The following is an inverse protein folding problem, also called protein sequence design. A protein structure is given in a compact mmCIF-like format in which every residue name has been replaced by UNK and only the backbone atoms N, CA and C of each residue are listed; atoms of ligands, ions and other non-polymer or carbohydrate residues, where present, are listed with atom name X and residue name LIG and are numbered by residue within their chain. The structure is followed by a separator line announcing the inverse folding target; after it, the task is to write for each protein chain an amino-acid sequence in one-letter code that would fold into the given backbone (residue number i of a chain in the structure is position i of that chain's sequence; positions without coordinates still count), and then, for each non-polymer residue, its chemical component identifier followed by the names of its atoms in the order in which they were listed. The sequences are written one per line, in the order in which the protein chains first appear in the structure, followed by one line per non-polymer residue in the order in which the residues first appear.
data_IF_261222109396
#
_entry.id   IF_261222109396
#
_cell.length_a   1.000
_cell.length_b   1.000
_cell.length_c   1.000
_cell.angle_alpha   90.00
_cell.angle_beta   90.00
_cell.angle_gamma   90.00
#
_symmetry.space_group_name_H-M   'P 1'
#
loop_
_entity.id
_entity.type
_entity.pdbx_description
1 polymer ?
#
# COMPACT_ATOMS: atom_id res chain seq x y z
N UNK A 1 11.07 6.45 17.01
CA UNK A 1 9.97 6.16 16.02
C UNK A 1 11.05 4.55 16.18
N UNK A 2 9.94 3.45 15.91
CA UNK A 2 11.18 2.17 15.51
C UNK A 2 11.59 1.83 13.91
N UNK A 3 10.77 2.97 12.78
CA UNK A 3 11.18 2.69 11.87
C UNK A 3 12.34 4.06 11.26
N UNK A 4 12.07 4.96 12.28
CA UNK A 4 13.67 5.61 12.34
C UNK A 4 14.87 5.28 12.82
N UNK A 5 14.77 4.26 13.60
CA UNK A 5 16.13 3.55 13.94
C UNK A 5 16.39 2.72 12.68
N UNK A 6 15.34 1.76 12.45
CA UNK A 6 15.79 0.86 11.08
C UNK A 6 16.69 1.57 9.54
N UNK A 7 15.91 2.41 9.49
CA UNK A 7 16.42 3.30 8.51
C UNK A 7 18.01 3.75 8.52
N UNK A 8 18.17 4.41 9.79
CA UNK A 8 19.18 4.99 10.40
C UNK A 8 20.62 4.25 10.01
N UNK A 9 19.58 2.64 10.57
CA UNK A 9 20.43 1.21 11.28
C UNK A 9 21.09 0.97 9.60
N UNK A 10 20.37 0.50 8.71
CA UNK A 10 20.51 0.40 7.43
C UNK A 10 21.62 1.27 6.18
N UNK A 11 21.03 2.67 6.43
CA UNK A 11 21.91 3.64 6.08
C UNK A 11 23.32 3.94 6.57
N UNK A 12 23.50 3.21 7.79
CA UNK A 12 24.81 3.01 8.60
C UNK A 12 25.10 4.55 9.30
N UNK A 13 23.71 5.08 9.82
CA UNK A 13 24.08 6.22 10.39
C UNK A 13 24.02 6.17 11.60
N UNK A 14 24.91 6.89 12.04
CA UNK A 14 25.20 6.75 13.95
C UNK A 14 23.37 6.75 14.87
N UNK A 15 23.82 5.84 15.20
CA UNK A 15 22.33 6.15 16.42
C UNK A 15 22.90 6.18 17.67
N UNK A 16 22.12 6.65 18.42
CA UNK A 16 22.04 6.18 20.03
C UNK A 16 21.41 5.02 20.70
N UNK A 17 22.10 4.13 21.48
CA UNK A 17 21.50 3.24 22.14
C UNK A 17 21.80 3.71 23.57
N UNK A 18 20.16 3.72 24.06
CA UNK A 18 20.22 3.90 25.51
C UNK A 18 20.13 2.69 26.77
N UNK A 19 21.01 2.76 27.73
CA UNK A 19 21.23 1.41 28.24
C UNK A 19 21.00 2.20 29.95
N UNK A 20 19.78 1.24 30.26
CA UNK A 20 19.48 0.95 31.54
C UNK A 20 20.59 1.30 32.71
N UNK A 21 20.42 2.29 33.07
CA UNK A 21 21.34 3.16 34.31
C UNK A 21 22.77 3.32 33.93
N UNK A 22 23.20 3.31 32.45
CA UNK A 22 24.74 3.91 31.81
C UNK A 22 24.22 4.87 31.08
N UNK A 23 25.84 5.72 30.59
CA UNK A 23 25.38 6.60 29.50
C UNK A 23 25.39 5.81 28.16
N UNK A 24 24.28 6.79 27.34
CA UNK A 24 24.46 6.29 25.96
C UNK A 24 25.72 6.27 25.24
N UNK A 25 25.56 5.31 24.34
CA UNK A 25 26.38 5.04 23.52
C UNK A 25 25.54 5.36 21.82
N UNK A 26 26.73 5.81 21.62
CA UNK A 26 26.83 6.13 19.46
C UNK A 26 27.33 4.85 19.11
N UNK A 27 26.83 4.54 18.33
CA UNK A 27 26.50 3.42 17.33
C UNK A 27 26.47 3.48 16.02
N UNK A 28 27.66 3.11 15.30
CA UNK A 28 27.40 2.80 13.73
C UNK A 28 27.26 1.19 13.12
N UNK A 29 26.55 0.83 12.79
CA UNK A 29 26.26 -0.84 12.52
C UNK A 29 26.49 -0.17 10.95
N UNK A 30 27.82 -1.93 11.15
CA UNK A 30 28.40 -2.16 10.10
C UNK A 30 28.10 -3.82 9.74
N UNK A 31 27.45 -3.73 8.66
CA UNK A 31 27.15 -5.04 8.49
C UNK A 31 25.42 -4.85 7.23
N UNK A 32 24.98 -6.28 7.41
CA UNK A 32 23.86 -6.69 6.67
C UNK A 32 23.07 -7.23 7.65
N UNK A 33 21.83 -6.49 7.21
CA UNK A 33 20.49 -7.10 8.14
C UNK A 33 19.50 -7.90 6.98
N UNK A 34 19.45 -9.68 7.53
CA UNK A 34 18.37 -10.26 7.36
C UNK A 34 17.55 -10.95 8.38
N UNK A 35 16.26 -10.66 8.08
CA UNK A 35 14.67 -10.73 8.79
C UNK A 35 14.16 -11.85 8.32
N UNK A 36 14.13 -13.41 9.20
CA UNK A 36 13.19 -14.15 8.00
C UNK A 36 12.02 -14.09 9.18
N UNK A 37 10.80 -13.65 8.51
CA UNK A 37 9.26 -13.91 8.57
C UNK A 37 8.78 -14.96 8.22
N UNK A 38 7.50 -15.23 9.17
CA UNK A 38 6.25 -16.17 8.75
C UNK A 38 5.16 -15.57 7.99
N UNK A 39 5.09 -13.77 8.78
CA UNK A 39 4.22 -12.67 8.22
C UNK A 39 4.72 -11.68 7.98
N UNK A 40 4.17 -11.19 7.47
CA UNK A 40 4.23 -9.42 7.27
C UNK A 40 3.97 -8.35 8.38
N UNK A 41 4.86 -8.00 9.48
CA UNK A 41 4.65 -6.97 10.28
C UNK A 41 4.04 -6.06 9.76
N UNK A 42 2.94 -5.48 10.06
CA UNK A 42 2.36 -3.86 9.98
C UNK A 42 3.45 -3.05 10.55
N UNK A 43 3.45 -2.07 9.72
CA UNK A 43 4.56 -0.50 10.25
C UNK A 43 3.29 0.67 9.58
N UNK A 44 3.89 1.39 10.59
CA UNK A 44 3.09 2.95 10.27
C UNK A 44 3.95 3.76 9.59
N UNK A 45 4.96 3.56 8.96
CA UNK A 45 5.62 4.36 7.95
C UNK A 45 5.69 3.45 6.39
N UNK A 46 5.23 4.10 5.81
CA UNK A 46 4.64 4.54 4.81
C UNK A 46 5.13 5.05 3.69
N UNK A 47 6.73 5.44 4.40
CA UNK A 47 7.42 6.22 2.73
C UNK A 47 8.45 5.68 2.00
N UNK A 48 8.38 5.77 0.45
CA UNK A 48 9.25 5.52 -0.69
C UNK A 48 10.61 5.10 0.00
N UNK A 49 10.83 6.22 1.02
CA UNK A 49 12.04 6.09 1.87
C UNK A 49 12.24 4.62 2.31
N UNK A 50 11.44 4.16 3.44
CA UNK A 50 10.83 2.46 4.26
C UNK A 50 11.50 1.67 3.11
N UNK A 51 10.62 1.80 2.23
CA UNK A 51 10.44 0.61 1.11
C UNK A 51 11.21 0.80 0.21
N UNK A 52 12.21 1.35 -0.19
CA UNK A 52 13.51 1.22 -1.27
C UNK A 52 14.42 0.53 -0.55
N UNK A 53 14.59 0.70 1.09
CA UNK A 53 15.39 -0.20 1.81
C UNK A 53 15.26 -1.70 2.01
N UNK A 54 14.39 -2.20 1.72
CA UNK A 54 13.97 -3.72 1.82
C UNK A 54 13.85 -4.36 0.50
N UNK A 55 14.61 -5.48 0.47
CA UNK A 55 14.31 -6.86 -0.60
C UNK A 55 13.98 -7.83 -0.24
N UNK A 56 12.58 -7.76 -1.06
CA UNK A 56 11.60 -9.46 0.20
C UNK A 56 12.33 -10.12 -0.80
N UNK A 57 12.40 -11.37 -0.31
CA UNK A 57 12.76 -12.38 -1.16
C UNK A 57 11.72 -13.37 -0.77
N UNK A 58 10.49 -14.08 -1.29
CA UNK A 58 9.66 -14.93 -0.81
C UNK A 58 9.86 -16.47 -1.12
N UNK A 59 9.78 -16.81 -0.25
CA UNK A 59 9.94 -18.63 -0.34
C UNK A 59 7.87 -19.13 -0.11
N UNK A 60 7.77 -19.19 -1.67
CA UNK A 60 6.71 -20.41 -1.28
C UNK A 60 6.58 -21.40 -1.52
N UNK A 61 7.35 -22.07 -1.41
CA UNK A 61 7.30 -24.21 -1.39
C UNK A 61 7.20 -24.25 0.35
N UNK A 62 6.40 -24.97 0.32
CA UNK A 62 6.26 -25.43 1.79
C UNK A 62 6.80 -27.01 1.90
N UNK A 63 7.56 -27.56 3.24
CA UNK A 63 7.90 -29.44 2.84
C UNK A 63 7.27 -29.72 3.81
N UNK A 64 6.51 -29.12 4.50
CA UNK A 64 5.44 -30.09 5.54
C UNK A 64 5.09 -31.67 5.29
N UNK A 65 5.68 -32.50 5.77
CA UNK A 65 5.68 -33.81 5.56
C UNK A 65 7.14 -34.29 4.44
N UNK A 66 7.87 -33.50 3.79
CA UNK A 66 8.77 -33.89 3.17
C UNK A 66 9.76 -33.55 4.02
N UNK A 67 10.05 -33.05 5.10
CA UNK A 67 11.57 -32.78 5.37
C UNK A 67 12.84 -33.51 5.46
N UNK A 68 13.86 -32.78 4.96
CA UNK A 68 14.80 -33.46 5.15
C UNK A 68 16.22 -32.94 6.35
N UNK A 69 15.26 -34.00 7.20
CA UNK A 69 16.35 -33.56 8.39
C UNK A 69 17.72 -33.30 8.45
N UNK A 70 18.36 -34.27 7.68
CA UNK A 70 19.74 -34.73 7.48
C UNK A 70 20.31 -33.31 6.71
N UNK A 71 19.97 -32.33 5.86
CA UNK A 71 19.98 -31.45 5.30
C UNK A 71 20.73 -30.32 6.50
N UNK A 72 19.61 -30.18 7.38
CA UNK A 72 20.34 -28.87 8.21
C UNK A 72 21.03 -29.40 9.25
N UNK A 73 20.47 -30.97 9.92
CA UNK A 73 21.55 -31.50 11.09
C UNK A 73 23.21 -32.08 10.41
N UNK A 74 23.17 -32.57 9.25
CA UNK A 74 24.29 -33.22 8.69
C UNK A 74 25.04 -32.40 7.46
N UNK A 75 23.91 -32.28 6.31
CA UNK A 75 24.95 -31.76 4.99
C UNK A 75 25.71 -30.35 5.22
N UNK A 76 24.70 -29.50 5.14
CA UNK A 76 25.56 -28.00 5.59
C UNK A 76 26.12 -28.02 6.83
N UNK A 77 26.47 -28.92 7.78
CA UNK A 77 27.83 -29.19 8.34
C UNK A 77 29.11 -29.47 8.10
N UNK A 78 29.12 -29.82 6.84
CA UNK A 78 30.01 -30.49 6.34
C UNK A 78 30.85 -29.95 5.97
N UNK A 79 32.50 -30.23 6.51
CA UNK A 79 33.75 -29.22 6.02
C UNK A 79 33.55 -29.16 4.31
N UNK A 80 33.76 -29.93 3.73
CA UNK A 80 33.73 -29.98 2.43
C UNK A 80 32.25 -29.01 1.54
N UNK A 81 30.89 -28.69 2.01
CA UNK A 81 30.43 -27.91 1.93
C UNK A 81 30.15 -26.64 2.18
N UNK A 82 30.93 -26.25 3.42
CA UNK A 82 30.82 -25.04 3.44
C UNK A 82 32.35 -24.38 2.89
N UNK A 83 33.22 -25.49 2.60
CA UNK A 83 34.28 -24.73 1.86
C UNK A 83 33.95 -24.48 0.38
N UNK A 84 33.11 -25.48 -0.26
CA UNK A 84 32.84 -25.10 -1.68
C UNK A 84 31.54 -23.91 -1.90
N UNK A 85 31.26 -23.64 -0.74
CA UNK A 85 29.92 -22.16 -0.53
C UNK A 85 30.95 -21.28 -0.30
N UNK A 86 31.88 -21.22 1.12
CA UNK A 86 32.86 -19.99 0.54
C UNK A 86 33.72 -19.99 -0.60
N UNK A 87 34.80 -21.19 -0.89
CA UNK A 87 34.83 -21.07 -2.76
C UNK A 87 33.75 -20.64 -3.53
N UNK A 88 33.21 -20.35 -3.62
CA UNK A 88 31.49 -19.48 -4.48
C UNK A 88 31.37 -18.27 -4.42
N UNK A 89 31.58 -18.03 -3.12
CA UNK A 89 31.29 -16.49 -2.37
C UNK A 89 32.31 -16.01 -2.97
N UNK A 90 33.75 -16.37 -2.46
CA UNK A 90 35.17 -15.56 -2.69
C UNK A 90 35.81 -15.38 -4.22
N UNK A 91 34.69 -16.30 -5.27
CA UNK A 91 34.41 -15.97 -6.93
C UNK A 91 33.80 -15.27 -7.31
N UNK A 92 32.44 -15.00 -6.21
CA UNK A 92 31.51 -13.99 -6.87
C UNK A 92 32.12 -12.83 -6.92
N UNK A 93 31.59 -12.01 -8.22
CA UNK A 93 31.87 -10.40 -8.71
C UNK A 93 30.80 -9.19 -8.96
N UNK A 94 29.95 -9.30 -7.78
CA UNK A 94 28.30 -8.80 -7.29
C UNK A 94 28.52 -7.65 -6.66
N UNK A 95 28.22 -6.43 -7.48
CA UNK A 95 28.37 -5.76 -7.07
C UNK A 95 26.92 -4.57 -6.62
N UNK A 96 25.77 -5.56 -6.90
CA UNK A 96 24.14 -4.76 -6.54
C UNK A 96 23.96 -6.11 -6.49
N UNK A 97 22.94 -5.84 -5.87
CA UNK A 97 21.99 -7.07 -5.23
C UNK A 97 20.74 -7.25 -6.59
N UNK A 98 20.60 -7.75 -6.79
CA UNK A 98 19.52 -8.21 -8.57
C UNK A 98 18.27 -8.16 -7.61
N UNK A 99 16.86 -7.31 -8.09
CA UNK A 99 15.69 -7.32 -7.89
C UNK A 99 14.81 -7.99 -8.74
N UNK A 100 14.88 -8.76 -8.94
CA UNK A 100 13.72 -10.15 -9.83
C UNK A 100 12.05 -9.64 -9.55
N UNK A 101 11.75 -9.91 -10.73
CA UNK A 101 10.11 -9.51 -10.61
C UNK A 101 9.62 -10.22 -9.12
N UNK A 102 9.46 -11.06 -8.78
CA UNK A 102 9.19 -11.95 -7.90
C UNK A 102 9.34 -10.85 -6.68
N UNK A 103 10.16 -10.17 -6.53
CA UNK A 103 10.79 -9.67 -5.43
C UNK A 103 9.65 -7.92 -5.12
N UNK A 104 9.41 -7.56 -6.76
CA UNK A 104 9.17 -6.61 -6.79
C UNK A 104 7.43 -6.63 -6.39
N UNK A 105 6.68 -7.71 -7.32
CA UNK A 105 6.06 -8.09 -6.36
C UNK A 105 5.21 -8.45 -4.79
N UNK A 106 6.28 -9.01 -4.54
CA UNK A 106 6.33 -9.02 -2.71
C UNK A 106 6.36 -7.74 -2.30
N UNK A 107 7.06 -7.09 -2.49
CA UNK A 107 7.42 -5.16 -2.32
C UNK A 107 5.90 -4.60 -2.43
N UNK A 108 5.34 -5.15 -3.76
CA UNK A 108 3.98 -4.39 -3.96
C UNK A 108 2.95 -4.60 -3.29
N UNK A 109 2.92 -5.93 -2.86
CA UNK A 109 1.63 -6.78 -2.32
C UNK A 109 2.02 -6.13 -0.50
N UNK A 110 3.42 -6.16 0.02
CA UNK A 110 3.43 -5.92 0.99
C UNK A 110 2.96 -3.93 1.27
N UNK A 111 3.29 -3.16 0.53
CA UNK A 111 2.94 -1.93 0.18
C UNK A 111 1.15 -2.05 0.54
N UNK A 112 0.64 -2.62 -0.27
CA UNK A 112 -0.81 -2.64 -0.12
C UNK A 112 -1.18 -3.30 1.22
N UNK A 113 -0.56 -4.47 1.67
CA UNK A 113 -0.99 -4.67 3.04
C UNK A 113 -0.93 -3.95 4.09
N UNK A 114 -0.38 -2.96 3.86
CA UNK A 114 0.22 -2.04 4.81
C UNK A 114 -0.67 -0.41 4.69
N UNK A 115 -1.51 -0.06 3.50
CA UNK A 115 -2.06 0.73 3.37
C UNK A 115 -3.10 0.67 2.70
N UNK A 116 -4.22 0.54 4.19
CA UNK A 116 -5.79 0.82 3.59
C UNK A 116 -6.48 1.35 2.80
N UNK A 117 -5.93 2.41 2.99
CA UNK A 117 -6.28 3.45 1.37
C UNK A 117 -6.03 3.25 0.24
N UNK A 118 -4.42 2.28 0.08
CA UNK A 118 -4.73 2.05 -1.49
C UNK A 118 -5.38 0.72 -1.71
N UNK A 119 -5.88 -0.38 -0.30
CA UNK A 119 -6.52 -1.47 -0.72
C UNK A 119 -8.18 -1.05 -0.85
N UNK A 120 -8.23 0.50 -0.36
CA UNK A 120 -10.08 1.01 -0.66
C UNK A 120 -9.47 1.69 -2.16
N UNK A 121 -8.52 1.96 -2.33
CA UNK A 121 -8.87 2.44 -4.38
C UNK A 121 -9.16 1.52 -5.29
N UNK A 122 -8.04 0.68 -4.77
CA UNK A 122 -7.95 -0.65 -5.69
C UNK A 122 -9.32 -1.23 -5.97
N UNK A 123 -9.78 -1.70 -4.60
CA UNK A 123 -11.33 -2.46 -5.09
C UNK A 123 -12.01 -1.45 -5.43
N UNK A 124 -12.63 0.09 -4.72
CA UNK A 124 -13.59 0.68 -5.12
C UNK A 124 -13.53 1.47 -6.62
N UNK A 125 -11.97 2.01 -7.16
CA UNK A 125 -11.90 2.83 -8.17
C UNK A 125 -12.68 2.45 -9.61
N UNK A 126 -12.39 1.15 -9.64
CA UNK A 126 -13.25 0.20 -10.84
C UNK A 126 -14.51 0.47 -10.84
N UNK A 127 -15.39 0.32 -9.83
CA UNK A 127 -16.73 0.05 -9.89
C UNK A 127 -17.78 1.57 -9.64
N UNK A 128 -16.91 2.57 -9.53
CA UNK A 128 -17.46 3.73 -9.47
C UNK A 128 -17.97 4.03 -10.93
N UNK A 129 -19.39 4.50 -10.83
CA UNK A 129 -20.03 5.26 -11.94
C UNK A 129 -20.14 6.18 -12.29
N UNK A 130 -19.71 7.46 -11.36
CA UNK A 130 -19.40 8.71 -11.16
C UNK A 130 -18.06 8.99 -12.37
N UNK A 131 -17.81 9.68 -12.86
CA UNK A 131 -16.73 10.27 -13.68
C UNK A 131 -16.07 12.25 -12.75
N UNK A 132 -16.89 12.24 -11.51
CA UNK A 132 -16.25 13.60 -10.44
C UNK A 132 -16.97 12.55 -9.31
N UNK A 133 -15.96 12.11 -8.55
CA UNK A 133 -15.84 11.86 -7.42
C UNK A 133 -15.82 12.20 -6.27
N UNK A 134 -16.72 13.25 -5.37
CA UNK A 134 -16.53 13.87 -4.14
C UNK A 134 -15.80 13.52 -3.29
N UNK A 135 -14.56 14.36 -2.56
CA UNK A 135 -13.94 13.96 -1.71
C UNK A 135 -14.76 13.93 -0.11
N UNK A 136 -16.02 14.41 -0.42
CA UNK A 136 -16.67 13.71 0.96
C UNK A 136 -17.46 12.45 0.56
N UNK A 137 -17.73 12.02 -0.58
CA UNK A 137 -18.33 10.67 -1.07
C UNK A 137 -16.77 9.91 -0.34
N UNK A 138 -15.83 10.20 -0.65
CA UNK A 138 -15.10 9.09 -0.87
C UNK A 138 -14.39 8.81 0.64
N UNK A 139 -14.97 9.65 1.28
CA UNK A 139 -14.58 9.68 2.89
C UNK A 139 -15.66 8.78 3.62
N UNK A 140 -16.86 9.01 3.29
CA UNK A 140 -18.16 8.21 3.83
C UNK A 140 -17.85 6.70 3.36
N UNK A 141 -17.63 6.87 2.02
CA UNK A 141 -17.33 5.26 1.34
C UNK A 141 -16.13 4.73 2.03
N UNK A 142 -15.28 5.38 2.07
CA UNK A 142 -13.89 4.57 3.18
C UNK A 142 -14.03 4.57 4.49
N UNK A 143 -15.42 5.07 4.75
CA UNK A 143 -15.50 5.03 6.09
C UNK A 143 -16.63 3.41 6.84
N UNK A 144 -17.16 3.28 6.33
CA UNK A 144 -18.49 2.25 5.83
C UNK A 144 -17.12 0.93 5.45
N UNK A 145 -16.59 0.86 4.29
CA UNK A 145 -15.80 -0.06 3.67
C UNK A 145 -14.15 -0.39 4.84
N UNK A 146 -14.03 0.44 5.36
CA UNK A 146 -13.17 0.45 6.51
C UNK A 146 -13.95 -0.82 7.61
N UNK A 147 -15.01 -0.09 8.03
CA UNK A 147 -15.64 -1.02 9.42
C UNK A 147 -16.23 -1.81 8.74
N UNK A 148 -16.64 -2.76 7.67
CA UNK A 148 -16.93 -4.19 6.86
C UNK A 148 -15.41 -4.91 6.85
N UNK A 149 -14.24 -3.95 6.08
CA UNK A 149 -13.21 -5.22 5.85
C UNK A 149 -12.18 -5.31 7.11
N UNK A 150 -11.49 -4.13 8.10
CA UNK A 150 -10.87 -4.13 8.55
C UNK A 150 -10.99 -4.50 10.09
N UNK A 151 -12.14 -4.40 10.41
CA UNK A 151 -12.81 -4.76 11.39
C UNK A 151 -12.24 -4.35 12.89
N UNK A 152 -11.85 -2.94 12.88
CA UNK A 152 -11.03 -2.80 13.59
C UNK A 152 -11.54 -1.65 14.45
N UNK A 153 -11.60 -1.57 15.72
CA UNK A 153 -12.20 0.04 16.90
C UNK A 153 -11.34 1.22 16.35
N UNK A 154 -11.99 2.10 16.38
CA UNK A 154 -11.95 3.88 16.15
C UNK A 154 -10.54 3.87 15.54
N UNK A 155 -9.59 3.69 15.92
CA UNK A 155 -8.23 3.92 15.48
C UNK A 155 -7.51 3.72 14.75
N UNK A 156 -7.76 3.44 13.65
CA UNK A 156 -7.79 3.58 11.92
C UNK A 156 -8.83 4.63 10.98
N UNK A 157 -9.78 5.26 11.41
CA UNK A 157 -10.06 6.12 11.14
C UNK A 157 -9.34 7.41 10.48
N UNK A 158 -8.96 7.57 8.87
CA UNK A 158 -8.05 9.18 9.02
C UNK A 158 -9.21 9.87 8.82
N UNK A 159 -8.76 11.22 9.57
CA UNK A 159 -9.40 12.57 9.00
C UNK A 159 -9.28 13.06 7.79
N UNK A 160 -10.58 14.11 6.93
CA UNK A 160 -11.03 13.73 6.00
C UNK A 160 -9.50 14.82 5.24
N UNK A 161 -8.61 15.61 5.69
CA UNK A 161 -7.75 16.03 5.49
C UNK A 161 -5.97 15.36 5.45
N UNK A 162 -6.49 14.10 5.80
CA UNK A 162 -5.40 13.16 5.74
C UNK A 162 -5.93 12.26 4.84
N UNK A 163 -6.64 11.69 4.48
CA UNK A 163 -7.81 11.10 3.56
C UNK A 163 -7.37 11.55 2.43
N UNK A 164 -7.62 12.65 1.85
CA UNK A 164 -7.73 13.44 0.62
C UNK A 164 -6.13 13.82 0.63
N UNK A 165 -5.20 14.04 1.19
CA UNK A 165 -3.88 13.87 1.03
C UNK A 165 -3.49 12.84 0.18
N UNK A 166 -4.05 11.27 1.16
CA UNK A 166 -3.29 10.43 0.82
C UNK A 166 -3.83 9.64 -0.82
N UNK A 167 -5.50 9.84 -0.85
CA UNK A 167 -5.79 9.62 -2.22
C UNK A 167 -5.04 10.41 -3.00
N UNK A 168 -4.73 11.94 -3.06
CA UNK A 168 -4.03 12.40 -4.36
C UNK A 168 -2.40 11.93 -4.54
N UNK A 169 -1.90 11.84 -3.30
CA UNK A 169 -0.74 10.95 -3.88
C UNK A 169 -0.39 9.87 -4.10
N UNK A 170 -1.61 9.08 -3.94
CA UNK A 170 -1.64 7.60 -4.37
C UNK A 170 -2.49 7.85 -5.93
N UNK A 171 -3.16 8.85 -6.50
CA UNK A 171 -3.53 8.51 -7.91
C UNK A 171 -2.67 8.45 -8.61
N UNK A 172 -1.40 8.96 -8.43
CA UNK A 172 -0.43 8.91 -9.37
C UNK A 172 0.30 7.42 -10.28
N UNK A 173 -0.48 6.52 -9.55
CA UNK A 173 -0.46 4.62 -9.29
C UNK A 173 -2.10 4.62 -10.30
N UNK A 174 -2.59 5.36 -10.39
CA UNK A 174 -4.51 5.39 -11.11
C UNK A 174 -4.51 6.32 -12.29
N UNK A 175 -3.65 6.02 -13.57
CA UNK A 175 -3.81 7.17 -14.40
C UNK A 175 -5.14 6.90 -15.23
N UNK A 176 -6.29 6.60 -14.63
CA UNK A 176 -7.54 6.98 -15.47
C UNK A 176 -8.24 8.00 -14.54
N UNK A 177 -7.28 8.19 -13.06
CA UNK A 177 -8.19 9.54 -12.24
C UNK A 177 -7.15 10.00 -12.29
N UNK A 178 -7.88 11.70 -12.24
CA UNK A 178 -6.94 12.52 -11.46
C UNK A 178 -7.45 13.81 -10.91
N UNK A 179 -6.24 14.32 -10.28
CA UNK A 179 -6.81 15.71 -9.19
C UNK A 179 -5.62 16.59 -9.42
N UNK A 180 -5.97 17.90 -10.27
CA UNK A 180 -5.48 19.21 -10.68
C UNK A 180 -4.99 19.49 -8.85
N UNK A 181 -6.08 20.28 -8.32
CA UNK A 181 -6.54 20.84 -7.21
C UNK A 181 -7.37 20.38 -6.06
N UNK A 182 -6.64 19.85 -5.08
CA UNK A 182 -7.76 19.11 -3.81
C UNK A 182 -8.60 20.51 -3.56
N UNK A 183 -8.49 21.68 -3.85
CA UNK A 183 -9.35 23.05 -3.20
C UNK A 183 -10.54 23.61 -4.16
N UNK A 184 -9.89 22.92 -5.57
CA UNK A 184 -10.47 23.19 -6.95
C UNK A 184 -11.66 22.83 -6.93
N UNK A 185 -13.33 24.00 -6.92
CA UNK A 185 -14.90 23.71 -6.71
C UNK A 185 -15.05 22.76 -8.39
N UNK A 186 -15.58 21.90 -9.11
CA UNK A 186 -15.47 21.25 -9.84
C UNK A 186 -17.04 21.17 -9.76
N UNK A 187 -18.08 21.77 -11.11
CA UNK A 187 -18.94 21.65 -11.57
C UNK A 187 -19.32 19.79 -11.77
N UNK A 188 -21.09 19.67 -11.38
CA UNK A 188 -21.00 17.98 -11.81
C UNK A 188 -20.96 17.93 -13.08
N UNK A 189 -22.16 18.72 -13.67
CA UNK A 189 -22.57 18.44 -15.19
C UNK A 189 -23.16 17.59 -15.46
N UNK A 190 -22.87 16.60 -16.35
CA UNK A 190 -22.84 14.89 -16.51
C UNK A 190 -21.91 13.91 -16.44
N UNK A 191 -20.99 14.69 -14.86
CA UNK A 191 -20.09 13.55 -14.33
C UNK A 191 -20.87 13.10 -13.04
N UNK A 192 -21.71 13.05 -12.66
CA UNK A 192 -22.51 12.26 -11.74
C UNK A 192 -24.16 11.91 -11.97
N UNK A 193 -24.58 12.12 -13.40
CA UNK A 193 -25.58 12.13 -13.58
C UNK A 193 -25.90 10.22 -13.58
N UNK A 194 -25.44 9.71 -13.68
CA UNK A 194 -25.60 8.03 -13.51
C UNK A 194 -26.05 7.85 -11.78
N UNK A 195 -27.20 6.74 -11.51
CA UNK A 195 -26.82 5.89 -10.57
C UNK A 195 -25.46 5.68 -10.13
N UNK A 196 -24.89 5.76 -8.34
CA UNK A 196 -23.79 5.41 -7.83
C UNK A 196 -24.23 4.06 -6.96
N UNK A 197 -23.80 3.02 -7.36
CA UNK A 197 -23.99 1.28 -6.79
C UNK A 197 -23.85 1.59 -5.12
N UNK A 198 -22.49 2.25 -5.08
CA UNK A 198 -21.71 2.24 -4.12
C UNK A 198 -22.42 2.32 -2.28
N UNK A 199 -23.31 3.50 -2.97
CA UNK A 199 -24.13 4.00 -2.31
C UNK A 199 -25.22 3.30 -1.14
N UNK A 200 -25.60 1.94 -2.06
CA UNK A 200 -26.75 1.15 -2.11
C UNK A 200 -26.03 0.02 -1.14
N UNK A 201 -24.60 -0.49 -1.44
CA UNK A 201 -23.59 -1.62 -1.47
C UNK A 201 -23.23 -1.32 0.10
N UNK A 202 -23.00 0.33 0.14
CA UNK A 202 -22.54 0.69 1.76
C UNK A 202 -23.63 1.25 2.85
N UNK A 203 -24.72 1.32 2.04
CA UNK A 203 -25.49 2.02 2.90
C UNK A 203 -25.23 3.34 3.71
N UNK A 204 -24.83 4.09 2.24
CA UNK A 204 -24.61 5.46 2.75
C UNK A 204 -25.52 6.74 2.24
N UNK A 205 -26.63 6.47 3.55
CA UNK A 205 -28.04 6.83 3.81
C UNK A 205 -28.07 8.30 3.66
N UNK A 206 -26.41 9.16 3.60
CA UNK A 206 -26.82 10.83 3.10
C UNK A 206 -26.48 11.06 1.91
N UNK A 207 -26.06 10.13 0.78
CA UNK A 207 -26.36 10.00 -0.32
C UNK A 207 -27.11 9.44 -0.77
N UNK A 208 -28.29 8.61 -0.78
CA UNK A 208 -29.56 8.59 -1.60
C UNK A 208 -29.97 9.59 -1.95
N UNK A 209 -31.12 9.71 -2.76
CA UNK A 209 -31.46 10.66 -2.99
C UNK A 209 -32.78 10.91 -2.24
N UNK A 210 -33.04 12.28 -2.58
CA UNK A 210 -33.42 13.46 -1.10
C UNK A 210 -35.10 13.56 -1.87
N UNK A 211 -35.48 13.10 -2.95
CA UNK A 211 -36.57 13.16 -3.77
C UNK A 211 -37.24 12.29 -4.10
N UNK A 212 -36.84 11.08 -4.26
CA UNK A 212 -37.01 9.55 -4.14
C UNK A 212 -37.06 8.61 -2.93
N UNK A 213 -38.30 8.10 -2.37
CA UNK A 213 -38.47 7.51 -1.63
C UNK A 213 -39.19 5.75 -1.88
N UNK A 214 -39.18 5.53 -2.98
CA UNK A 214 -39.70 4.13 -3.68
C UNK A 214 -38.84 3.46 -4.24
N UNK A 215 -39.04 2.21 -3.97
CA UNK A 215 -38.38 0.85 -3.73
C UNK A 215 -37.25 0.43 -5.69
N UNK A 216 -37.25 1.97 -6.16
CA UNK A 216 -36.12 1.72 -7.38
C UNK A 216 -34.94 2.24 -7.29
N UNK A 217 -34.08 0.94 -6.93
CA UNK A 217 -32.50 1.44 -6.63
C UNK A 217 -31.99 2.00 -7.48
N UNK A 218 -32.02 2.24 -8.75
CA UNK A 218 -31.49 3.25 -9.35
C UNK A 218 -31.73 4.50 -9.32
N UNK A 219 -33.04 4.76 -9.26
CA UNK A 219 -33.43 6.38 -8.45
C UNK A 219 -32.99 6.85 -7.04
N UNK A 220 -33.09 5.85 -6.24
CA UNK A 220 -32.81 5.95 -5.20
C UNK A 220 -31.09 6.58 -4.87
N UNK A 221 -30.21 5.58 -5.80
CA UNK A 221 -29.26 6.38 -5.55
C UNK A 221 -28.38 6.96 -7.09
N UNK A 222 -29.12 7.71 -7.42
CA UNK A 222 -29.18 9.32 -8.43
C UNK A 222 -29.54 10.08 -6.82
N UNK A 223 -28.37 11.02 -6.18
CA UNK A 223 -28.01 11.67 -5.51
C UNK A 223 -28.25 13.06 -6.12
N UNK A 224 -28.69 14.17 -5.04
CA UNK A 224 -29.00 15.63 -5.18
C UNK A 224 -27.78 16.11 -5.14
N UNK A 225 -27.59 16.70 -6.57
CA UNK A 225 -26.41 17.50 -6.78
C UNK A 225 -26.34 19.04 -6.35
N UNK A 226 -25.03 19.14 -5.52
CA UNK A 226 -24.94 20.16 -5.12
C UNK A 226 -24.15 21.42 -6.53
N UNK A 227 -23.96 22.33 -6.54
CA UNK A 227 -24.06 23.13 -7.82
C UNK A 227 -21.93 22.93 -7.87
N UNK A 228 -21.47 22.74 -6.83
CA UNK A 228 -19.93 22.13 -6.79
C UNK A 228 -19.58 21.08 -5.65
N UNK A 229 -17.90 20.58 -6.66
CA UNK A 229 -17.50 19.27 -5.28
C UNK A 229 -16.39 19.59 -5.63
N UNK A 230 -15.57 19.14 -4.37
CA UNK A 230 -13.99 19.23 -4.73
C UNK A 230 -13.85 17.04 -4.84
N UNK A 231 -12.85 17.33 -5.85
CA UNK A 231 -13.09 15.75 -5.68
C UNK A 231 -11.84 15.18 -6.77
N UNK A 232 -11.77 13.90 -6.96
CA UNK A 232 -11.37 13.37 -8.26
C UNK A 232 -11.67 13.22 -9.45
N UNK A 233 -10.93 13.17 -10.55
CA UNK A 233 -12.27 12.95 -12.15
C UNK A 233 -11.71 12.09 -12.63
N UNK A 234 -12.54 11.48 -13.20
CA UNK A 234 -12.02 10.36 -14.28
C UNK A 234 -11.57 11.42 -15.66
N UNK A 235 -10.04 10.42 -16.08
CA UNK A 235 -9.48 11.36 -17.40
C UNK A 235 -10.17 10.42 -18.72
N UNK A 236 -10.69 11.17 -19.41
CA UNK A 236 -11.96 10.97 -20.61
C UNK A 236 -10.83 9.74 -21.60
N UNK A 237 -9.45 9.85 -21.56
CA UNK A 237 -8.77 9.06 -22.13
C UNK A 237 -7.31 8.62 -21.48
N UNK A 238 -7.36 7.64 -20.93
CA UNK A 238 -5.75 7.46 -20.06
C UNK A 238 -5.01 7.22 -21.05
N UNK A 239 -3.75 8.04 -21.78
CA UNK A 239 -2.83 7.82 -22.10
C UNK A 239 -2.67 6.54 -21.64
N UNK A 240 -2.04 5.34 -22.68
CA UNK A 240 -1.53 4.47 -22.19
C UNK A 240 0.18 4.57 -22.26
N UNK A 241 0.73 4.94 -21.07
CA UNK A 241 2.42 5.06 -20.90
C UNK A 241 3.37 3.84 -21.11
N UNK A 242 3.52 3.64 -22.99
CA UNK A 242 4.32 2.92 -23.77
C UNK A 242 5.22 2.68 -23.00
N UNK A 243 5.69 1.56 -21.98
CA UNK A 243 6.57 1.25 -21.39
C UNK A 243 7.57 1.10 -22.61
N UNK A 244 8.52 2.59 -22.94
CA UNK A 244 9.86 2.06 -23.73
C UNK A 244 10.62 1.36 -23.25
N UNK A 245 10.46 0.00 -23.33
CA UNK A 245 11.79 -1.06 -23.65
C UNK A 245 12.87 -0.73 -24.12
N UNK A 246 13.65 -0.03 -23.70
CA UNK A 246 15.32 0.24 -24.02
C UNK A 246 15.90 -1.00 -24.26
N UNK A 247 15.83 -1.98 -25.26
CA UNK A 247 16.81 -2.69 -25.42
C UNK A 247 18.21 -2.89 -24.87
#
# INVERSE_FOLDING_TARGET
DKAANLKAVVTGDVIQINRKFKQPISYKFKGFMVQCLNEMPRIRDKSDSFYRRQLFIPFTKCFTGAERKYIKQDYLKRKEVLEYVMFKVLNMDYYELSTPEVCKEALAEYKTFNDPTRQFLDEILPQLQWDLVPFTFLRDLYAAWYKKNINSTRDGMKSMQVLTKDIVNLLKEYPEWECEDPRKNIRPGNKMDKPEWMIDEYKLEDWYSQTYKGPDRAKKCCTSLKSYYRGIVRVANPTVATQVNND
#
